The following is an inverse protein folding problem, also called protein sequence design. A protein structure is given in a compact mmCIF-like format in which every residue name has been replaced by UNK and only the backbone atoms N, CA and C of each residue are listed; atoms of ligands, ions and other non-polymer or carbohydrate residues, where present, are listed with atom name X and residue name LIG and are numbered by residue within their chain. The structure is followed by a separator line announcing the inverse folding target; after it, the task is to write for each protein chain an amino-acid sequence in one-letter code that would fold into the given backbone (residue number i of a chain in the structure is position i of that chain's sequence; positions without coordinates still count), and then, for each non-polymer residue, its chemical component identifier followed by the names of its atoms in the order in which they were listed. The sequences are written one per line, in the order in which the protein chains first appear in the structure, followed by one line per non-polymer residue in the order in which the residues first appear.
data_IF_053184149838
#
_entry.id   IF_053184149838
#
_cell.length_a   1.000
_cell.length_b   1.000
_cell.length_c   1.000
_cell.angle_alpha   90.00
_cell.angle_beta   90.00
_cell.angle_gamma   90.00
#
_symmetry.space_group_name_H-M   'P 1'
#
loop_
_entity.id
_entity.type
_entity.pdbx_description
1 polymer ?
#
# COMPACT_ATOMS: atom_id res chain seq x y z
N UNK A 1 -24.31 26.36 21.89
CA UNK A 1 -24.95 25.32 20.99
C UNK A 1 -25.33 23.73 21.91
N UNK A 2 -26.23 23.58 21.89
CA UNK A 2 -26.01 22.09 22.51
C UNK A 2 -26.26 21.19 21.51
N UNK A 3 -25.47 19.96 21.74
CA UNK A 3 -25.27 18.71 21.19
C UNK A 3 -26.68 18.38 21.12
N UNK A 4 -27.85 19.18 20.85
CA UNK A 4 -28.66 17.98 21.25
C UNK A 4 -29.83 17.93 19.94
N UNK A 5 -29.48 18.70 18.51
CA UNK A 5 -29.80 18.55 17.41
C UNK A 5 -28.86 17.98 16.10
N UNK A 6 -28.49 16.94 16.35
CA UNK A 6 -27.97 16.28 15.41
C UNK A 6 -28.61 15.47 14.81
N UNK A 7 -29.44 15.55 13.62
CA UNK A 7 -30.61 15.09 13.27
C UNK A 7 -29.89 13.39 12.23
N UNK A 8 -30.44 12.50 14.07
CA UNK A 8 -31.10 11.11 13.91
C UNK A 8 -31.43 10.50 12.93
N UNK A 9 -31.16 10.68 11.40
CA UNK A 9 -32.37 9.82 10.47
C UNK A 9 -31.83 8.63 9.62
N UNK A 10 -30.95 8.05 10.76
CA UNK A 10 -31.06 6.62 10.26
C UNK A 10 -30.85 5.62 11.26
N UNK A 11 -32.40 4.93 11.57
CA UNK A 11 -32.46 4.06 13.08
C UNK A 11 -30.86 3.03 12.76
N UNK A 12 -30.39 2.37 13.69
CA UNK A 12 -29.02 1.38 13.47
C UNK A 12 -30.28 0.09 12.83
N UNK A 13 -29.90 -0.31 11.78
CA UNK A 13 -29.69 -1.38 11.79
C UNK A 13 -28.76 -2.91 12.68
N UNK A 14 -29.26 -3.02 13.55
CA UNK A 14 -28.56 -3.97 14.71
C UNK A 14 -29.59 -5.34 14.52
N UNK A 15 -28.46 -6.32 13.91
CA UNK A 15 -29.13 -7.80 13.24
C UNK A 15 -28.43 -8.56 14.03
N UNK A 16 -27.67 -8.30 15.49
CA UNK A 16 -27.20 -9.55 15.95
C UNK A 16 -26.93 -8.85 17.40
N UNK A 17 -27.45 -10.17 18.55
CA UNK A 17 -27.64 -10.33 19.52
C UNK A 17 -26.13 -10.01 20.48
N UNK A 18 -25.61 -8.62 19.84
CA UNK A 18 -24.31 -8.38 20.66
C UNK A 18 -24.55 -6.90 21.81
N UNK A 19 -24.09 -7.72 22.78
CA UNK A 19 -23.83 -6.36 23.70
C UNK A 19 -22.95 -5.00 23.45
N UNK A 20 -22.50 -5.16 22.24
CA UNK A 20 -21.45 -4.13 21.46
C UNK A 20 -22.45 -2.59 21.54
N UNK A 21 -21.73 -1.27 22.10
CA UNK A 21 -21.17 -0.30 22.11
C UNK A 21 -21.18 0.23 21.03
N UNK A 22 -20.85 0.01 19.80
CA UNK A 22 -20.45 0.13 18.42
C UNK A 22 -22.09 0.51 17.71
N UNK A 23 -22.41 1.70 17.40
CA UNK A 23 -23.91 2.07 17.46
C UNK A 23 -23.82 2.10 15.57
N UNK A 24 -22.75 1.87 14.76
CA UNK A 24 -22.75 1.59 13.56
C UNK A 24 -22.72 0.73 12.80
N UNK A 25 -23.34 0.60 11.55
CA UNK A 25 -23.30 -0.85 10.45
C UNK A 25 -21.49 -1.35 10.70
N UNK A 26 -21.13 -2.89 10.63
CA UNK A 26 -19.54 -3.29 10.53
C UNK A 26 -18.78 -2.83 11.69
N UNK A 27 -19.23 -3.42 12.44
CA UNK A 27 -18.58 -3.21 13.95
C UNK A 27 -17.17 -3.89 13.89
N UNK A 28 -16.48 -4.15 14.87
CA UNK A 28 -15.15 -4.91 15.17
C UNK A 28 -15.75 -6.30 15.29
N UNK A 29 -15.28 -7.36 14.69
CA UNK A 29 -15.60 -8.37 14.37
C UNK A 29 -15.10 -9.18 16.06
N UNK A 30 -15.74 -9.80 16.78
CA UNK A 30 -15.88 -10.23 18.04
C UNK A 30 -14.83 -11.69 17.42
N UNK A 31 -14.87 -12.41 16.50
CA UNK A 31 -13.55 -13.52 16.39
C UNK A 31 -12.28 -12.79 16.46
N UNK A 32 -12.11 -12.09 15.61
CA UNK A 32 -10.76 -11.37 15.44
C UNK A 32 -10.09 -10.93 16.85
N UNK A 33 -10.76 -10.78 17.79
CA UNK A 33 -10.12 -10.65 19.26
C UNK A 33 -10.55 -11.57 20.58
N UNK A 34 -11.73 -12.72 20.19
CA UNK A 34 -11.79 -13.40 21.32
C UNK A 34 -10.26 -14.41 21.46
N UNK A 35 -9.05 -14.90 20.63
CA UNK A 35 -7.96 -15.65 20.68
C UNK A 35 -7.24 -14.88 21.33
N UNK A 36 -7.36 -13.58 21.47
CA UNK A 36 -6.24 -12.78 22.04
C UNK A 36 -6.15 -12.48 23.89
N UNK A 37 -5.20 -13.49 24.27
CA UNK A 37 -4.71 -13.93 25.67
C UNK A 37 -3.64 -12.76 26.60
N UNK A 38 -3.76 -11.67 25.70
CA UNK A 38 -2.75 -10.74 26.23
C UNK A 38 -1.48 -11.18 26.59
N UNK A 39 -0.56 -11.72 26.15
CA UNK A 39 0.92 -12.75 26.05
C UNK A 39 1.71 -11.49 26.33
N UNK A 40 1.81 -10.74 25.02
CA UNK A 40 2.69 -9.39 24.97
C UNK A 40 3.92 -9.86 23.86
N UNK A 41 3.83 -11.56 22.84
CA UNK A 41 4.44 -11.77 21.98
C UNK A 41 4.46 -10.87 20.92
N UNK A 42 3.15 -9.99 20.40
CA UNK A 42 3.41 -9.11 19.26
C UNK A 42 3.96 -7.46 19.74
N UNK A 43 4.45 -7.31 20.70
CA UNK A 43 5.22 -6.26 21.45
C UNK A 43 6.17 -5.62 21.15
N UNK A 44 7.51 -6.62 20.70
CA UNK A 44 8.46 -6.25 19.55
C UNK A 44 8.23 -5.96 18.56
N UNK A 45 7.51 -6.27 17.81
CA UNK A 45 6.96 -6.24 16.27
C UNK A 45 6.39 -4.91 15.87
N UNK A 46 5.85 -3.97 17.56
CA UNK A 46 5.38 -3.02 17.37
C UNK A 46 5.79 -1.79 17.33
N UNK A 47 6.08 -1.04 15.88
CA UNK A 47 6.65 0.10 15.44
C UNK A 47 6.48 0.87 16.72
N UNK A 48 5.05 1.71 16.95
CA UNK A 48 4.06 2.26 17.55
C UNK A 48 4.87 2.44 19.07
N UNK A 49 4.57 1.13 19.59
CA UNK A 49 5.14 0.30 20.95
C UNK A 49 6.58 1.20 21.30
N UNK A 50 7.55 0.71 20.48
CA UNK A 50 8.65 0.59 20.01
C UNK A 50 8.87 1.86 20.54
N UNK A 51 8.50 2.94 19.65
CA UNK A 51 8.90 4.23 20.29
C UNK A 51 8.28 5.23 21.29
N UNK A 52 6.96 4.71 21.93
CA UNK A 52 6.22 5.61 22.74
C UNK A 52 6.30 4.44 24.16
N UNK A 53 6.94 3.67 24.29
CA UNK A 53 6.70 2.83 25.66
C UNK A 53 5.11 2.32 26.05
N UNK A 54 4.08 3.11 25.41
CA UNK A 54 2.96 3.50 25.79
C UNK A 54 1.94 1.97 25.62
N UNK A 55 1.16 1.61 26.95
CA UNK A 55 0.24 0.45 26.27
C UNK A 55 -0.74 0.10 25.51
N UNK A 56 -1.08 1.26 25.48
CA UNK A 56 -1.99 1.33 24.49
C UNK A 56 -1.81 1.78 22.83
N UNK A 57 -0.73 2.30 22.80
CA UNK A 57 -0.64 2.09 21.61
C UNK A 57 0.30 0.82 21.17
N UNK A 58 0.23 -0.45 21.76
CA UNK A 58 0.58 -1.30 21.41
C UNK A 58 -0.81 -2.48 21.09
N UNK A 59 -0.36 -3.43 20.20
CA UNK A 59 -1.26 -4.54 19.59
C UNK A 59 -2.36 -4.92 20.25
N UNK A 60 -1.71 -5.62 21.74
CA UNK A 60 -2.63 -5.95 22.64
C UNK A 60 -3.61 -5.14 23.39
N UNK A 61 -2.82 -3.73 23.70
CA UNK A 61 -3.31 -2.55 24.59
C UNK A 61 -4.33 -2.30 23.25
N UNK A 62 -4.44 -1.91 21.66
CA UNK A 62 -5.39 -1.81 21.01
C UNK A 62 -6.49 -2.80 20.52
N UNK A 63 -6.28 -4.05 20.75
CA UNK A 63 -7.37 -4.98 21.08
C UNK A 63 -8.00 -5.20 22.55
N UNK A 64 -7.29 -4.60 23.41
CA UNK A 64 -8.20 -4.44 24.79
C UNK A 64 -9.17 -3.02 24.59
N UNK A 65 -8.52 -1.91 24.20
CA UNK A 65 -9.73 -0.47 23.94
C UNK A 65 -11.02 -1.02 22.88
N UNK A 66 -10.59 -2.16 21.76
CA UNK A 66 -11.78 -2.39 21.04
C UNK A 66 -12.28 -3.16 21.53
N UNK A 67 -12.13 -3.84 22.41
CA UNK A 67 -12.77 -5.08 22.96
C UNK A 67 -13.85 -4.59 24.04
N UNK A 68 -13.10 -3.68 25.12
CA UNK A 68 -14.24 -2.45 26.04
C UNK A 68 -14.77 -1.64 25.28
N UNK A 69 -14.87 -1.37 24.12
CA UNK A 69 -15.89 -0.06 23.57
C UNK A 69 -17.32 -1.15 23.30
N UNK A 70 -16.66 -2.74 22.56
CA UNK A 70 -17.57 -3.43 22.38
C UNK A 70 -18.11 -4.07 23.55
N UNK A 71 -17.68 -3.99 24.55
CA UNK A 71 -18.27 -4.61 26.01
C UNK A 71 -18.98 -3.36 26.71
N UNK A 72 -18.99 -2.12 26.49
CA UNK A 72 -19.78 -1.24 26.87
C UNK A 72 -19.11 -0.59 27.92
N UNK A 73 -17.57 -1.02 28.47
CA UNK A 73 -16.84 -0.10 29.45
C UNK A 73 -16.42 0.55 28.76
N UNK A 74 -15.82 1.43 27.77
CA UNK A 74 -15.57 2.51 26.91
C UNK A 74 -16.49 3.02 26.08
N UNK A 75 -16.65 4.12 25.78
CA UNK A 75 -17.13 5.24 24.54
C UNK A 75 -16.24 5.37 23.54
N UNK A 76 -17.22 5.45 21.90
CA UNK A 76 -15.86 6.22 20.79
C UNK A 76 -16.06 7.65 20.98
N UNK A 77 -14.82 8.08 21.71
CA UNK A 77 -14.03 9.38 21.70
C UNK A 77 -12.54 9.50 21.36
N UNK A 78 -12.23 10.79 21.60
CA UNK A 78 -10.78 11.40 21.35
C UNK A 78 -9.94 10.61 22.18
N UNK A 79 -10.19 9.74 22.80
CA UNK A 79 -9.12 8.84 24.03
C UNK A 79 -9.15 7.43 23.38
N UNK A 80 -10.13 6.57 22.84
CA UNK A 80 -10.42 6.00 22.16
C UNK A 80 -9.77 6.04 20.73
N UNK A 81 -9.92 6.97 20.16
CA UNK A 81 -9.46 7.40 18.44
C UNK A 81 -7.77 7.70 18.61
N UNK A 82 -7.00 8.49 19.51
CA UNK A 82 -5.85 8.27 19.41
C UNK A 82 -4.43 6.91 18.98
N UNK A 83 -5.38 6.08 19.83
CA UNK A 83 -4.14 5.11 19.98
C UNK A 83 -4.57 4.25 18.25
N UNK A 84 -5.62 3.92 18.07
CA UNK A 84 -6.10 3.03 16.87
C UNK A 84 -5.75 4.02 15.59
N UNK A 85 -5.83 5.27 15.52
CA UNK A 85 -5.03 6.44 14.11
C UNK A 85 -3.78 6.17 14.34
N UNK A 86 -2.99 6.12 15.94
CA UNK A 86 -1.30 6.01 15.62
C UNK A 86 -1.04 4.30 15.08
N UNK A 87 -1.46 3.84 14.96
CA UNK A 87 -1.90 2.54 14.38
C UNK A 87 -1.24 2.63 13.07
N UNK A 88 0.31 2.18 12.37
CA UNK A 88 0.43 2.02 10.96
C UNK A 88 -0.26 0.79 10.04
N UNK A 89 -1.11 0.03 10.56
CA UNK A 89 -1.61 -0.97 10.04
C UNK A 89 -0.69 -2.01 9.43
N UNK A 90 0.43 -1.87 9.75
CA UNK A 90 1.57 -3.00 9.30
C UNK A 90 1.36 -4.27 9.48
N UNK A 91 0.68 -4.60 10.25
CA UNK A 91 0.54 -6.41 9.98
C UNK A 91 1.61 -7.04 11.05
N UNK A 92 2.66 -6.58 11.34
CA UNK A 92 3.91 -7.38 11.89
C UNK A 92 3.75 -7.90 13.33
N UNK A 93 1.67 -7.26 13.76
CA UNK A 93 1.76 -8.47 14.97
C UNK A 93 0.63 -9.61 14.96
N UNK A 94 0.02 -9.38 13.68
CA UNK A 94 -0.44 -10.92 13.08
C UNK A 94 0.50 -11.45 13.16
N UNK A 95 1.34 -11.48 11.97
CA UNK A 95 2.32 -12.46 12.35
C UNK A 95 3.28 -13.46 13.31
N UNK A 96 3.23 -11.90 14.25
CA UNK A 96 3.63 -12.22 15.75
C UNK A 96 3.12 -13.44 16.46
N UNK A 97 1.83 -13.44 16.27
CA UNK A 97 0.89 -13.86 17.03
C UNK A 97 0.74 -15.30 16.66
N UNK A 98 0.57 -16.00 17.80
CA UNK A 98 0.46 -17.61 17.84
C UNK A 98 -0.58 -17.96 17.73
N UNK A 99 -1.85 -17.32 17.81
CA UNK A 99 -3.00 -17.20 18.11
C UNK A 99 -4.01 -16.48 16.70
N UNK A 100 -3.13 -16.18 16.04
CA UNK A 100 -3.33 -15.99 14.97
C UNK A 100 -4.49 -14.31 14.41
N UNK A 101 -4.53 -13.52 15.90
CA UNK A 101 -5.54 -12.49 16.10
C UNK A 101 -4.67 -11.67 15.01
N UNK A 102 -5.83 -11.30 14.43
CA UNK A 102 -6.32 -10.28 12.94
C UNK A 102 -6.48 -8.62 13.83
N UNK A 103 -5.36 -8.23 14.40
CA UNK A 103 -4.96 -6.95 14.64
C UNK A 103 -5.32 -5.77 13.19
N UNK A 104 -4.83 -5.92 12.07
CA UNK A 104 -5.22 -5.06 11.31
C UNK A 104 -6.35 -5.05 11.19
N UNK A 105 -7.43 -5.87 10.24
CA UNK A 105 -8.91 -5.89 10.69
C UNK A 105 -9.57 -5.01 11.08
N UNK A 106 -8.89 -5.30 12.42
CA UNK A 106 -9.81 -4.74 14.20
C UNK A 106 -9.61 -3.24 14.06
N UNK A 107 -8.49 -2.74 13.61
CA UNK A 107 -8.11 -1.44 13.47
C UNK A 107 -8.57 -1.05 12.60
N UNK A 108 -8.93 -1.42 11.30
CA UNK A 108 -10.07 -1.29 10.41
C UNK A 108 -10.64 -0.43 10.40
N UNK A 109 -11.77 -1.56 10.94
CA UNK A 109 -12.80 -1.52 11.62
C UNK A 109 -13.20 -0.43 12.78
N UNK A 110 -12.21 -0.74 13.68
CA UNK A 110 -12.28 0.27 14.69
C UNK A 110 -12.57 1.90 13.84
N UNK A 111 -11.80 1.83 12.89
CA UNK A 111 -11.20 3.25 12.26
C UNK A 111 -12.80 4.10 11.41
N UNK A 112 -13.46 2.62 10.98
CA UNK A 112 -14.59 2.93 10.30
C UNK A 112 -15.60 3.30 11.29
N UNK A 113 -15.61 2.79 12.52
CA UNK A 113 -16.65 3.38 13.41
C UNK A 113 -16.03 4.86 14.25
N UNK A 114 -14.86 4.86 14.68
CA UNK A 114 -14.74 5.97 14.87
C UNK A 114 -15.27 7.39 14.04
N UNK A 115 -14.95 7.00 12.34
CA UNK A 115 -15.48 8.04 11.34
C UNK A 115 -16.93 7.94 11.43
N UNK A 116 -17.71 7.75 11.40
CA UNK A 116 -18.76 7.70 11.37
C UNK A 116 -19.41 8.50 12.80
N UNK A 117 -19.02 7.89 13.74
CA UNK A 117 -19.05 8.78 15.34
C UNK A 117 -18.38 10.35 15.56
N UNK A 118 -16.98 10.52 14.82
CA UNK A 118 -16.55 11.23 14.78
C UNK A 118 -15.76 11.91 13.47
N UNK A 119 -17.08 12.61 12.73
CA UNK A 119 -16.86 12.95 10.89
C UNK A 119 -15.78 13.77 11.30
N UNK A 120 -14.56 14.22 10.15
CA UNK A 120 -13.45 15.41 9.67
C UNK A 120 -14.56 16.10 9.62
N UNK A 121 -14.47 17.79 10.51
CA UNK A 121 -14.92 18.49 9.94
C UNK A 121 -13.61 19.54 9.81
N UNK A 122 -14.20 20.91 9.23
CA UNK A 122 -13.18 22.13 8.69
C UNK A 122 -12.07 21.76 7.75
N UNK A 123 -11.56 22.74 7.61
CA UNK A 123 -10.03 22.04 6.81
C UNK A 123 -9.57 20.37 6.85
N UNK A 124 -9.51 19.82 7.76
CA UNK A 124 -9.02 18.26 7.87
C UNK A 124 -10.35 17.65 6.96
N UNK A 125 -12.02 17.76 7.39
CA UNK A 125 -12.88 17.17 6.51
C UNK A 125 -12.20 17.71 5.06
N UNK A 126 -12.29 18.97 4.80
CA UNK A 126 -12.25 19.48 3.40
C UNK A 126 -10.69 18.81 2.25
N UNK A 127 -9.56 18.86 2.88
CA UNK A 127 -8.93 17.89 2.43
C UNK A 127 -8.88 16.49 2.59
N UNK A 128 -9.75 16.05 3.11
CA UNK A 128 -9.64 14.21 3.11
C UNK A 128 -10.89 14.10 2.00
N UNK A 129 -11.81 15.22 1.86
CA UNK A 129 -12.73 14.73 0.79
C UNK A 129 -12.15 15.53 -0.20
N UNK A 130 -11.25 16.64 -0.75
CA UNK A 130 -10.33 16.76 -1.92
C UNK A 130 -9.62 15.35 -2.71
N UNK A 131 -8.85 14.89 -1.35
CA UNK A 131 -8.00 13.51 -1.57
C UNK A 131 -8.31 12.50 -1.90
N UNK A 132 -9.05 11.80 -0.93
CA UNK A 132 -9.85 10.36 -0.75
C UNK A 132 -11.08 10.23 -1.24
N UNK A 133 -12.31 11.40 -1.46
CA UNK A 133 -13.51 10.95 -2.40
C UNK A 133 -13.24 11.46 -3.69
N UNK A 134 -12.80 13.02 -3.82
CA UNK A 134 -12.74 13.58 -5.21
C UNK A 134 -11.70 13.22 -6.66
N UNK A 135 -9.76 12.86 -5.69
CA UNK A 135 -8.70 12.82 -6.52
C UNK A 135 -9.19 11.38 -6.76
N UNK A 136 -8.31 10.75 -5.47
CA UNK A 136 -7.89 9.02 -5.78
C UNK A 136 -9.02 7.96 -6.55
N UNK A 137 -10.42 8.29 -6.19
CA UNK A 137 -11.56 7.18 -6.80
C UNK A 137 -11.49 7.66 -8.68
N UNK A 138 -10.69 8.70 -9.13
CA UNK A 138 -11.07 9.48 -10.22
C UNK A 138 -9.47 9.54 -11.31
N UNK A 139 -9.71 8.30 -12.01
CA UNK A 139 -8.05 7.78 -12.78
C UNK A 139 -7.74 9.56 -13.29
N UNK A 140 -8.91 10.10 -14.31
CA UNK A 140 -8.74 11.48 -14.88
C UNK A 140 -8.37 12.05 -14.44
N UNK A 141 -8.93 12.64 -13.37
CA UNK A 141 -8.40 13.50 -12.33
C UNK A 141 -6.84 13.14 -11.93
N UNK A 142 -6.45 12.31 -11.55
CA UNK A 142 -4.99 11.92 -11.30
C UNK A 142 -4.23 12.02 -12.61
N UNK A 143 -5.00 11.66 -13.56
CA UNK A 143 -3.83 11.91 -14.83
C UNK A 143 -3.83 12.94 -15.47
N UNK A 144 -4.90 13.86 -14.87
CA UNK A 144 -4.58 15.77 -15.13
C UNK A 144 -3.44 16.24 -14.50
N UNK A 145 -3.44 15.50 -12.91
CA UNK A 145 -2.58 15.92 -11.90
C UNK A 145 -1.21 15.42 -12.49
N UNK A 146 -1.56 14.15 -12.63
CA UNK A 146 0.27 14.03 -12.86
C UNK A 146 0.78 14.39 -14.48
N UNK A 147 0.09 14.86 -15.28
CA UNK A 147 0.37 15.77 -16.40
C UNK A 147 0.74 17.30 -16.26
N UNK A 148 0.28 17.87 -15.31
CA UNK A 148 0.49 18.78 -14.56
C UNK A 148 1.93 18.70 -14.36
N UNK A 149 2.36 17.75 -12.85
CA UNK A 149 3.41 17.69 -12.51
C UNK A 149 5.02 17.49 -13.56
N UNK A 150 4.16 16.55 -14.66
CA UNK A 150 5.26 16.43 -15.71
C UNK A 150 5.55 17.69 -16.45
N UNK A 151 4.43 18.27 -16.69
CA UNK A 151 5.05 19.74 -17.17
C UNK A 151 6.07 20.55 -16.27
N UNK A 152 5.46 20.41 -14.84
CA UNK A 152 6.64 21.33 -13.96
C UNK A 152 8.20 20.63 -13.70
N UNK A 153 8.12 19.62 -14.33
CA UNK A 153 9.51 18.66 -14.47
C UNK A 153 9.88 19.23 -15.49
N UNK A 154 9.28 18.95 -16.39
CA UNK A 154 10.40 19.09 -18.00
C UNK A 154 10.27 20.78 -18.29
N UNK A 155 9.42 21.71 -17.93
CA UNK A 155 9.11 23.17 -18.34
C UNK A 155 10.77 23.92 -17.51
N UNK A 156 11.14 23.48 -16.92
CA UNK A 156 12.50 23.90 -16.09
C UNK A 156 12.01 24.73 -14.73
N UNK A 157 10.37 25.21 -14.96
CA UNK A 157 10.26 25.39 -13.74
C UNK A 157 10.41 24.98 -12.24
N UNK A 158 10.65 23.78 -12.26
CA UNK A 158 11.05 23.06 -11.21
C UNK A 158 12.64 23.76 -10.77
N UNK A 159 13.34 23.13 -11.85
CA UNK A 159 14.65 24.11 -11.57
C UNK A 159 14.53 25.64 -11.11
N UNK A 160 13.77 26.40 -11.98
CA UNK A 160 13.49 28.16 -11.13
C UNK A 160 12.85 27.89 -10.13
N UNK A 161 11.95 27.78 -9.52
CA UNK A 161 11.31 27.98 -8.03
C UNK A 161 12.74 27.03 -6.81
N UNK A 162 13.36 26.47 -7.17
CA UNK A 162 14.17 25.68 -6.56
C UNK A 162 15.53 26.68 -6.47
N UNK A 163 15.79 27.26 -7.24
CA UNK A 163 16.77 28.16 -7.57
C UNK A 163 16.61 29.87 -6.97
N UNK A 164 15.59 30.40 -7.24
CA UNK A 164 14.56 30.95 -6.48
C UNK A 164 14.62 31.04 -4.87
N UNK A 165 14.72 29.95 -4.87
CA UNK A 165 14.15 29.62 -3.19
C UNK A 165 12.57 29.64 -2.80
N UNK A 166 11.87 29.98 -3.93
CA UNK A 166 10.17 30.12 -3.72
C UNK A 166 9.84 28.45 -2.92
N UNK A 167 10.51 27.69 -3.22
CA UNK A 167 9.52 26.30 -2.93
C UNK A 167 10.02 26.28 -0.59
N UNK A 168 10.87 27.24 -0.44
CA UNK A 168 10.82 27.69 1.00
C UNK A 168 9.87 28.30 2.17
N UNK A 169 8.80 28.51 0.68
CA UNK A 169 7.50 29.01 1.44
C UNK A 169 6.85 27.78 1.96
N UNK A 170 6.70 27.03 1.04
CA UNK A 170 6.08 25.59 1.67
C UNK A 170 6.62 24.90 2.79
N UNK A 171 5.44 23.81 3.47
CA UNK A 171 6.17 23.03 5.08
C UNK A 171 6.89 22.69 4.29
N UNK A 172 8.25 21.98 5.22
CA UNK A 172 9.35 21.33 4.97
C UNK A 172 8.78 19.62 4.10
N UNK A 173 7.88 19.21 4.95
CA UNK A 173 7.39 17.79 4.56
C UNK A 173 7.27 17.84 3.24
N UNK A 174 6.53 18.97 2.16
CA UNK A 174 6.01 18.88 1.57
C UNK A 174 7.33 19.20 0.35
N UNK A 175 8.45 20.13 0.39
CA UNK A 175 9.55 20.45 0.45
C UNK A 175 10.19 19.05 0.15
N UNK A 176 10.52 18.22 1.38
CA UNK A 176 11.16 16.83 0.99
C UNK A 176 10.66 15.59 -0.12
N UNK A 177 8.96 15.89 0.13
CA UNK A 177 8.27 14.95 -0.84
C UNK A 177 8.78 15.33 -2.30
N UNK A 178 8.46 16.80 -2.51
CA UNK A 178 9.21 17.27 -4.03
C UNK A 178 10.04 16.86 -4.59
N UNK A 179 11.19 16.73 -3.42
CA UNK A 179 12.71 16.95 -3.90
C UNK A 179 12.83 15.43 -4.01
N UNK A 180 12.16 14.21 -3.71
CA UNK A 180 11.99 12.87 -3.81
C UNK A 180 11.30 12.29 -5.23
N UNK A 181 10.15 13.35 -5.65
CA UNK A 181 9.43 12.94 -6.71
C UNK A 181 10.07 12.41 -7.64
N UNK A 182 9.68 11.26 -8.12
CA UNK A 182 10.29 10.55 -8.91
C UNK A 182 9.74 10.92 -10.49
N UNK A 183 10.53 10.91 -11.86
CA UNK A 183 10.31 11.13 -13.09
C UNK A 183 8.74 10.73 -13.35
N UNK A 184 7.82 11.80 -13.75
CA UNK A 184 6.66 11.16 -14.36
C UNK A 184 6.71 10.82 -15.38
N UNK A 185 6.22 9.92 -15.79
CA UNK A 185 5.99 9.34 -17.22
C UNK A 185 5.14 9.39 -17.73
N UNK A 186 4.60 8.75 -18.89
CA UNK A 186 3.11 8.74 -19.61
C UNK A 186 2.74 7.43 -18.78
N UNK A 187 1.30 7.34 -17.94
CA UNK A 187 0.51 6.31 -17.55
C UNK A 187 0.28 5.42 -18.22
N UNK A 188 0.44 4.01 -18.09
CA UNK A 188 0.27 2.64 -18.75
C UNK A 188 -0.76 2.57 -19.48
N UNK A 189 -2.16 3.01 -18.39
CA UNK A 189 -3.92 2.64 -19.15
C UNK A 189 -4.06 3.98 -20.26
N UNK A 190 -3.25 5.11 -20.43
CA UNK A 190 -3.44 5.96 -21.67
C UNK A 190 -2.19 5.48 -22.29
N UNK A 191 -1.13 5.10 -23.00
CA UNK A 191 -0.05 4.25 -23.56
C UNK A 191 -1.08 3.42 -24.40
N UNK A 192 -1.47 2.60 -23.53
CA UNK A 192 -2.31 1.22 -24.01
C UNK A 192 -3.91 1.38 -24.09
N UNK A 193 -4.28 2.55 -24.02
CA UNK A 193 -5.96 2.78 -23.98
C UNK A 193 -6.62 1.86 -25.22
N UNK A 194 -5.89 1.71 -26.72
CA UNK A 194 -6.62 1.28 -27.47
C UNK A 194 -6.13 -0.18 -27.87
N UNK A 195 -5.23 -0.65 -26.80
CA UNK A 195 -4.83 -1.96 -26.65
C UNK A 195 -5.75 -2.89 -25.90
N UNK A 196 -6.49 -3.89 -26.64
CA UNK A 196 -6.98 -4.86 -25.42
C UNK A 196 -6.47 -6.30 -24.91
N UNK A 197 -5.50 -6.26 -25.81
CA UNK A 197 -4.85 -7.59 -25.38
C UNK A 197 -2.79 -6.93 -25.82
N UNK A 198 -2.08 -6.93 -25.09
CA UNK A 198 -0.25 -6.49 -24.96
C UNK A 198 0.18 -8.31 -25.03
N UNK A 199 0.35 -8.14 -26.14
CA UNK A 199 0.55 -9.54 -26.79
C UNK A 199 2.13 -10.17 -26.11
N UNK A 200 2.48 -11.42 -25.84
CA UNK A 200 3.90 -12.03 -25.27
C UNK A 200 4.41 -11.93 -26.29
N UNK A 201 5.58 -11.39 -25.86
CA UNK A 201 6.96 -11.44 -26.64
C UNK A 201 7.07 -12.86 -27.73
N UNK A 202 7.00 -13.85 -26.70
CA UNK A 202 7.35 -15.48 -26.77
C UNK A 202 5.88 -16.30 -27.34
N UNK A 203 6.04 -17.53 -27.03
CA UNK A 203 4.77 -18.21 -27.19
C UNK A 203 3.90 -18.08 -26.03
N UNK A 204 2.93 -18.05 -26.29
CA UNK A 204 1.81 -17.35 -25.10
C UNK A 204 1.25 -18.38 -24.24
N UNK A 205 1.39 -18.66 -22.81
CA UNK A 205 1.64 -19.73 -22.16
C UNK A 205 -0.23 -19.32 -21.19
N UNK A 206 -0.45 -18.28 -20.85
CA UNK A 206 -1.18 -18.21 -20.00
C UNK A 206 -1.76 -16.20 -20.56
N UNK A 207 -2.83 -15.60 -20.12
CA UNK A 207 -3.70 -14.59 -20.34
C UNK A 207 -3.80 -13.95 -18.89
N UNK A 208 -3.34 -12.69 -18.90
CA UNK A 208 -3.26 -12.33 -17.14
C UNK A 208 -3.80 -10.78 -17.01
N UNK A 209 -4.66 -10.55 -16.36
CA UNK A 209 -5.71 -9.02 -15.69
C UNK A 209 -4.31 -8.38 -14.99
N UNK A 210 -3.92 -7.28 -15.52
CA UNK A 210 -2.73 -6.21 -14.79
C UNK A 210 -3.81 -5.22 -13.96
N UNK A 211 -3.60 -5.22 -12.34
CA UNK A 211 -3.94 -3.80 -11.71
C UNK A 211 -2.86 -2.73 -11.61
N UNK A 212 -3.34 -1.45 -12.48
CA UNK A 212 -2.29 -0.78 -12.87
C UNK A 212 -2.04 0.31 -11.74
N UNK A 213 -2.89 0.48 -10.59
CA UNK A 213 -3.44 1.13 -9.36
C UNK A 213 -3.47 2.84 -9.93
N UNK A 214 -3.86 3.36 -8.68
CA UNK A 214 -4.28 5.26 -8.91
C UNK A 214 -2.83 5.53 -8.75
N UNK A 215 -2.09 5.69 -7.48
CA UNK A 215 -1.06 6.24 -7.88
C UNK A 215 0.11 5.66 -8.51
N UNK A 216 0.16 4.16 -8.45
CA UNK A 216 1.17 3.31 -9.03
C UNK A 216 1.24 4.37 -11.11
N UNK A 217 0.35 4.19 -11.41
CA UNK A 217 0.21 4.28 -12.90
C UNK A 217 0.38 5.86 -13.29
N UNK A 218 0.30 6.64 -12.30
CA UNK A 218 1.03 7.92 -12.43
C UNK A 218 2.23 8.26 -12.10
N UNK A 219 2.36 7.93 -10.87
CA UNK A 219 4.13 8.36 -10.56
C UNK A 219 5.19 6.95 -10.47
N UNK A 220 4.54 5.84 -10.80
CA UNK A 220 5.70 4.78 -11.24
C UNK A 220 5.35 4.16 -12.01
N UNK A 221 4.77 4.77 -13.14
CA UNK A 221 4.49 3.85 -14.52
C UNK A 221 5.20 3.47 -15.28
N UNK A 222 6.81 3.74 -15.11
CA UNK A 222 8.01 3.20 -15.29
C UNK A 222 7.99 1.85 -14.88
N UNK A 223 7.51 1.61 -13.85
CA UNK A 223 7.45 0.25 -13.03
C UNK A 223 6.50 -0.71 -13.40
N UNK A 224 5.60 0.17 -13.43
CA UNK A 224 4.27 -0.91 -14.63
C UNK A 224 4.84 -1.05 -15.67
N UNK A 225 5.31 -0.37 -16.48
CA UNK A 225 5.95 -0.61 -18.11
C UNK A 225 7.03 -1.81 -17.76
N UNK A 226 7.94 -1.70 -16.75
CA UNK A 226 8.65 -2.70 -16.43
C UNK A 226 7.68 -4.16 -15.85
N UNK A 227 6.75 -3.87 -14.94
CA UNK A 227 5.75 -5.07 -15.17
C UNK A 227 5.25 -6.01 -16.26
N UNK A 228 4.78 -5.37 -16.96
CA UNK A 228 4.57 -5.66 -18.66
C UNK A 228 5.42 -6.17 -19.14
N UNK A 229 6.76 -5.73 -19.50
CA UNK A 229 7.88 -6.20 -20.22
C UNK A 229 7.93 -7.36 -19.89
N UNK A 230 8.28 -7.62 -18.01
CA UNK A 230 8.21 -8.82 -17.52
C UNK A 230 7.09 -9.79 -17.48
N UNK A 231 6.22 -9.49 -17.81
CA UNK A 231 4.95 -10.67 -18.28
C UNK A 231 5.21 -10.80 -19.60
N UNK A 232 4.99 -9.84 -20.47
CA UNK A 232 4.90 -10.33 -21.80
C UNK A 232 6.36 -11.63 -22.53
N UNK A 233 7.66 -10.98 -21.70
CA UNK A 233 8.96 -11.52 -22.24
C UNK A 233 8.51 -13.06 -21.37
N UNK A 234 8.01 -13.30 -20.76
CA UNK A 234 7.44 -14.61 -20.12
C UNK A 234 6.63 -15.58 -20.49
N UNK A 235 5.90 -15.11 -21.40
CA UNK A 235 4.75 -15.28 -22.02
C UNK A 235 3.58 -15.45 -21.19
N UNK A 236 3.43 -13.78 -21.12
CA UNK A 236 2.19 -13.86 -20.55
C UNK A 236 1.42 -12.72 -21.58
N UNK A 237 0.37 -12.53 -21.97
CA UNK A 237 -0.48 -11.96 -22.70
C UNK A 237 -1.40 -11.05 -21.33
N UNK A 238 -0.77 -9.76 -21.91
CA UNK A 238 -1.16 -8.77 -20.52
C UNK A 238 -2.80 -8.11 -20.83
N UNK A 239 -3.63 -8.22 -20.00
CA UNK A 239 -4.75 -7.07 -20.22
C UNK A 239 -4.72 -5.76 -19.57
N UNK A 240 -5.36 -4.53 -19.67
CA UNK A 240 -5.57 -3.80 -18.60
C UNK A 240 -6.93 -3.23 -18.64
N UNK A 241 -8.03 -4.20 -17.77
CA UNK A 241 -9.16 -3.47 -17.53
C UNK A 241 -9.49 -1.88 -17.96
N UNK A 242 -10.27 -1.81 -18.57
CA UNK A 242 -10.51 0.11 -18.95
C UNK A 242 -10.43 0.58 -17.61
N UNK A 243 -12.06 -0.22 -16.94
CA UNK A 243 -12.95 0.23 -15.46
C UNK A 243 -12.10 0.04 -14.34
N UNK A 244 -11.24 -0.40 -14.26
CA UNK A 244 -10.16 -0.62 -12.73
C UNK A 244 -10.22 0.74 -12.25
N UNK A 245 -10.37 0.65 -10.78
CA UNK A 245 -10.35 2.30 -10.31
C UNK A 245 -9.08 1.75 -9.52
N UNK A 246 -8.84 2.53 -8.27
CA UNK A 246 -8.09 2.72 -6.83
C UNK A 246 -8.39 1.39 -6.09
N UNK A 247 -7.29 0.78 -5.19
CA UNK A 247 -7.96 -0.44 -4.86
C UNK A 247 -8.72 -0.67 -3.88
N UNK A 248 -8.91 1.10 -2.95
CA UNK A 248 -9.11 1.33 -2.00
C UNK A 248 -8.74 1.44 -0.68
N UNK A 249 -7.53 1.26 -0.73
CA UNK A 249 -6.46 0.72 0.91
C UNK A 249 -6.63 1.65 1.24
N UNK A 250 -5.99 2.87 0.48
CA UNK A 250 -6.31 4.32 1.62
C UNK A 250 -7.34 4.72 2.25
N UNK A 251 -8.80 4.62 1.40
CA UNK A 251 -10.23 5.08 1.98
C UNK A 251 -10.38 4.06 3.45
N UNK A 252 -9.79 2.61 3.03
CA UNK A 252 -10.39 1.90 4.58
C UNK A 252 -9.36 1.93 5.00
N UNK A 253 -8.24 2.35 5.31
CA UNK A 253 -7.24 2.54 6.10
C UNK A 253 -7.03 3.84 6.80
N UNK A 254 -8.30 4.76 6.17
CA UNK A 254 -8.69 6.25 6.54
C UNK A 254 -9.69 6.02 7.86
N UNK A 255 -10.44 4.84 7.54
CA UNK A 255 -12.04 4.62 8.17
C UNK A 255 -12.86 4.48 7.31
N UNK A 256 -12.78 5.04 6.06
CA UNK A 256 -13.83 5.46 5.13
C UNK A 256 -13.91 3.93 4.22
N UNK A 257 -14.44 2.99 4.82
CA UNK A 257 -14.62 1.46 4.33
C UNK A 257 -15.75 1.59 3.42
N UNK A 258 -17.11 2.58 3.66
CA UNK A 258 -17.99 2.42 2.59
C UNK A 258 -17.51 3.36 0.89
N UNK A 259 -16.58 3.79 0.85
CA UNK A 259 -16.01 4.56 -0.40
C UNK A 259 -15.21 3.32 -0.78
N UNK A 260 -13.85 2.68 0.33
CA UNK A 260 -14.34 1.44 -0.23
C UNK A 260 -14.20 0.43 -0.71
N UNK A 261 -15.70 0.02 0.15
CA UNK A 261 -16.45 -1.42 -0.71
C UNK A 261 -17.38 -0.65 -2.63
N UNK A 262 -17.37 0.55 -2.89
CA UNK A 262 -17.78 1.30 -4.51
C UNK A 262 -16.80 1.27 -4.79
N UNK A 263 -15.18 1.32 -4.50
CA UNK A 263 -13.80 1.13 -5.44
C UNK A 263 -14.18 -0.59 -5.54
N UNK A 264 -14.19 -1.36 -4.76
CA UNK A 264 -14.16 -2.91 -4.53
C UNK A 264 -15.28 -3.38 -5.46
N UNK A 265 -16.32 -2.64 -5.29
CA UNK A 265 -17.22 -3.38 -6.45
C UNK A 265 -17.02 -2.84 -7.76
N UNK A 266 -16.61 -1.94 -8.36
CA UNK A 266 -16.13 -1.44 -9.53
C UNK A 266 -14.63 -2.64 -10.33
N UNK A 267 -13.47 -2.99 -8.92
CA UNK A 267 -13.03 -3.64 -9.86
C UNK A 267 -13.01 -5.45 -10.02
N UNK A 268 -14.29 -5.56 -8.74
CA UNK A 268 -14.86 -6.58 -8.81
C UNK A 268 -15.42 -7.21 -10.23
N UNK A 269 -16.03 -6.22 -10.82
CA UNK A 269 -16.71 -6.13 -12.01
C UNK A 269 -15.92 -5.54 -13.14
N UNK A 270 -14.38 -4.88 -13.24
CA UNK A 270 -13.34 -4.74 -13.88
C UNK A 270 -12.53 -6.15 -14.27
N UNK A 271 -12.59 -6.98 -13.43
CA UNK A 271 -11.97 -8.13 -13.46
C UNK A 271 -12.30 -9.04 -13.64
N UNK A 272 -13.74 -9.26 -13.95
CA UNK A 272 -15.03 -10.59 -13.51
C UNK A 272 -14.18 -12.05 -14.45
N UNK A 273 -13.92 -11.29 -15.91
CA UNK A 273 -13.31 -12.34 -16.70
C UNK A 273 -11.90 -12.50 -17.02
N UNK A 274 -11.11 -12.00 -15.55
CA UNK A 274 -9.59 -12.30 -15.65
C UNK A 274 -9.97 -13.71 -14.28
N UNK A 275 -9.03 -14.45 -14.96
CA UNK A 275 -8.54 -16.41 -14.48
C UNK A 275 -7.40 -15.65 -12.82
N UNK A 276 -6.51 -14.83 -13.60
CA UNK A 276 -5.34 -14.41 -12.80
C UNK A 276 -5.52 -12.61 -12.90
N UNK A 277 -4.81 -12.01 -11.80
CA UNK A 277 -4.94 -10.48 -11.19
C UNK A 277 -3.64 -9.88 -10.91
N UNK A 278 -2.55 -10.03 -11.33
CA UNK A 278 -1.06 -9.23 -11.07
C UNK A 278 -1.37 -7.73 -10.28
N UNK A 279 -0.84 -7.67 -9.62
CA UNK A 279 -0.36 -6.57 -8.82
C UNK A 279 1.17 -6.40 -8.22
N UNK A 280 1.57 -5.28 -8.94
CA UNK A 280 2.74 -5.02 -8.51
C UNK A 280 2.66 -3.76 -7.40
N UNK A 281 1.77 -3.60 -6.42
CA UNK A 281 2.11 -2.88 -5.12
C UNK A 281 1.38 -3.68 -3.69
N UNK A 282 2.60 -4.01 -2.73
CA UNK A 282 2.03 -4.43 -1.76
C UNK A 282 0.57 -4.08 -0.93
N UNK A 283 0.83 -2.92 -0.99
CA UNK A 283 -0.22 -2.42 -0.56
C UNK A 283 -1.87 -2.82 -0.60
N UNK A 284 -1.89 -2.71 -2.60
CA UNK A 284 -2.89 -2.71 -2.99
C UNK A 284 -3.15 -4.49 -2.96
N UNK A 285 -2.40 -5.15 -3.78
CA UNK A 285 -2.66 -6.43 -3.51
C UNK A 285 -2.98 -7.08 -1.89
N UNK A 286 -2.63 -6.76 -0.78
CA UNK A 286 -3.28 -7.22 0.51
C UNK A 286 -4.60 -6.50 0.67
N UNK A 287 -5.02 -5.56 -0.05
CA UNK A 287 -6.43 -4.62 0.01
C UNK A 287 -7.14 -5.65 -0.78
N UNK A 288 -6.63 -5.89 -1.88
CA UNK A 288 -7.40 -7.23 -2.97
C UNK A 288 -7.86 -8.33 -2.53
N UNK A 289 -7.03 -9.25 -1.79
CA UNK A 289 -6.98 -10.50 -1.06
C UNK A 289 -8.29 -10.08 0.17
N UNK A 290 -8.31 -9.18 0.47
CA UNK A 290 -9.00 -8.58 1.70
C UNK A 290 -10.79 -8.09 1.14
N UNK A 291 -11.08 -8.24 0.46
CA UNK A 291 -12.05 -7.22 -0.13
C UNK A 291 -13.32 -8.34 0.15
N UNK A 292 -13.11 -9.30 0.40
CA UNK A 292 -14.39 -10.43 1.18
C UNK A 292 -15.13 -10.11 2.79
N UNK A 293 -13.37 -8.85 3.13
CA UNK A 293 -13.93 -8.65 4.92
C UNK A 293 -14.42 -6.94 4.84
N UNK A 294 -14.46 -6.74 3.20
CA UNK A 294 -15.42 -5.53 3.67
C UNK A 294 -16.82 -5.99 3.02
N UNK A 295 -16.98 -7.04 2.61
CA UNK A 295 -18.57 -7.68 1.93
C UNK A 295 -18.77 -8.93 3.31
N UNK A 296 -18.35 -8.84 4.47
CA UNK A 296 -18.70 -10.13 5.16
C UNK A 296 -20.33 -10.16 5.50
N UNK A 297 -21.09 -8.94 5.41
CA UNK A 297 -22.31 -9.03 5.85
C UNK A 297 -23.12 -8.78 4.60
N UNK A 298 -22.70 -8.63 3.05
CA UNK A 298 -23.34 -8.55 2.40
C UNK A 298 -23.47 -9.64 1.23
N UNK A 299 -24.58 -10.93 1.43
CA UNK A 299 -24.58 -11.84 0.40
C UNK A 299 -24.89 -11.51 -0.50
N UNK A 300 -25.23 -10.75 -1.17
CA UNK A 300 -24.72 -10.19 -2.81
C UNK A 300 -23.16 -10.21 -3.33
N UNK A 301 -22.43 -10.03 -2.58
CA UNK A 301 -21.05 -9.18 -3.29
C UNK A 301 -19.97 -9.99 -2.11
N UNK A 302 -20.42 -10.68 -1.14
CA UNK A 302 -19.17 -11.72 -0.33
C UNK A 302 -18.53 -12.67 -0.88
N UNK A 303 -19.54 -13.37 -1.90
CA UNK A 303 -19.00 -14.53 -2.76
C UNK A 303 -18.42 -13.95 -3.81
N UNK A 304 -18.85 -13.23 -4.54
CA UNK A 304 -17.83 -12.48 -5.61
C UNK A 304 -16.64 -11.78 -5.28
N UNK A 305 -16.20 -11.10 -4.32
CA UNK A 305 -15.23 -10.78 -3.38
C UNK A 305 -14.32 -11.73 -3.19
N UNK A 306 -14.48 -13.25 -2.81
CA UNK A 306 -13.63 -14.14 -2.21
C UNK A 306 -13.10 -14.80 -3.55
N UNK A 307 -14.34 -14.74 -4.33
CA UNK A 307 -13.78 -15.65 -5.98
C UNK A 307 -12.77 -14.46 -6.41
N UNK A 308 -13.09 -12.86 -6.52
CA UNK A 308 -12.27 -12.01 -6.79
C UNK A 308 -10.30 -12.25 -6.14
N UNK A 309 -10.73 -12.01 -4.79
CA UNK A 309 -9.67 -12.05 -3.96
C UNK A 309 -8.84 -13.33 -4.30
N UNK A 310 -8.90 -14.54 -4.45
CA UNK A 310 -8.43 -15.90 -4.90
C UNK A 310 -7.25 -15.49 -6.05
N UNK A 311 -7.57 -14.51 -7.80
CA UNK A 311 -7.52 -14.56 -8.52
C UNK A 311 -6.41 -13.33 -8.72
N UNK A 312 -5.99 -12.65 -7.53
CA UNK A 312 -5.14 -11.55 -7.23
C UNK A 312 -3.63 -12.14 -6.89
N UNK A 313 -2.65 -11.96 -7.32
CA UNK A 313 -1.20 -12.52 -7.03
C UNK A 313 -0.14 -11.11 -7.17
N UNK A 314 0.67 -11.18 -6.11
CA UNK A 314 1.76 -9.94 -6.32
C UNK A 314 2.85 -10.58 -7.44
N UNK A 315 3.28 -9.75 -8.53
CA UNK A 315 4.26 -9.93 -9.55
C UNK A 315 5.21 -11.26 -9.25
N UNK A 316 5.77 -10.89 -8.08
CA UNK A 316 7.00 -11.97 -7.77
C UNK A 316 6.61 -12.95 -7.14
N UNK A 317 5.30 -13.69 -6.68
CA UNK A 317 5.01 -14.63 -6.18
C UNK A 317 4.70 -15.66 -7.66
N UNK A 318 3.65 -14.86 -8.48
CA UNK A 318 3.21 -15.33 -9.68
C UNK A 318 4.44 -15.74 -10.34
N UNK A 319 6.17 -14.76 -10.62
CA UNK A 319 6.50 -15.28 -11.42
C UNK A 319 7.56 -16.64 -10.56
N UNK A 320 7.74 -16.58 -9.15
CA UNK A 320 8.15 -17.54 -8.72
C UNK A 320 7.47 -18.90 -8.96
N UNK A 321 5.90 -19.26 -9.00
CA UNK A 321 5.33 -20.21 -8.93
C UNK A 321 5.07 -20.70 -10.18
N UNK A 322 5.12 -19.67 -11.32
CA UNK A 322 4.83 -19.96 -12.78
C UNK A 322 6.20 -20.52 -13.62
N UNK A 323 6.92 -20.19 -13.16
CA UNK A 323 8.80 -19.91 -13.68
C UNK A 323 8.97 -18.56 -15.26
N UNK A 324 10.03 -18.18 -14.53
CA UNK A 324 10.52 -16.74 -15.77
C UNK A 324 11.86 -17.78 -16.35
N UNK A 325 11.96 -16.75 -17.35
CA UNK A 325 13.40 -16.89 -17.74
C UNK A 325 14.56 -15.80 -17.05
N UNK A 326 15.36 -16.56 -16.74
CA UNK A 326 16.56 -16.37 -15.69
C UNK A 326 17.27 -15.66 -16.57
N UNK A 327 17.68 -14.15 -16.13
CA UNK A 327 18.47 -13.08 -17.26
C UNK A 327 19.84 -13.72 -16.93
N UNK A 328 20.69 -13.37 -18.22
CA UNK A 328 22.34 -13.57 -18.41
C UNK A 328 23.37 -12.38 -18.11
N UNK A 329 22.82 -11.30 -18.59
CA UNK A 329 23.09 -10.64 -18.32
C UNK A 329 23.76 -9.96 -16.64
N UNK A 330 25.10 -10.06 -16.77
CA UNK A 330 25.28 -9.22 -15.09
C UNK A 330 24.69 -7.87 -15.14
N UNK A 331 24.20 -7.48 -13.83
CA UNK A 331 24.00 -6.32 -13.08
C UNK A 331 25.01 -5.42 -12.21
N UNK A 332 26.20 -6.78 -11.96
CA UNK A 332 26.87 -6.07 -10.93
C UNK A 332 26.75 -4.78 -9.93
N UNK A 333 25.75 -5.26 -8.87
CA UNK A 333 25.34 -4.00 -8.05
C UNK A 333 25.11 -4.90 -6.64
N UNK A 334 25.62 -4.31 -6.05
CA UNK A 334 25.74 -4.48 -4.49
C UNK A 334 23.92 -3.27 -3.99
N UNK A 335 23.14 -4.49 -3.21
CA UNK A 335 21.76 -4.28 -3.05
C UNK A 335 21.59 -4.54 -1.38
N UNK A 336 20.64 -4.04 -0.87
CA UNK A 336 19.90 -4.58 -0.31
C UNK A 336 18.20 -4.52 -0.16
N UNK A 337 17.38 -5.64 0.36
CA UNK A 337 16.03 -5.45 0.14
C UNK A 337 15.40 -5.36 1.74
N UNK A 338 14.07 -4.33 1.07
CA UNK A 338 13.10 -3.97 2.13
C UNK A 338 11.78 -4.37 2.35
N UNK A 339 11.44 -5.90 3.00
CA UNK A 339 9.77 -6.22 3.21
C UNK A 339 9.06 -5.68 3.04
N UNK A 340 8.00 -4.76 2.22
CA UNK A 340 7.25 -4.22 1.98
C UNK A 340 6.24 -4.68 3.17
N UNK A 341 6.21 -4.12 4.46
CA UNK A 341 4.97 -5.28 5.01
C UNK A 341 3.55 -5.45 4.95
N UNK A 342 2.67 -5.00 4.12
CA UNK A 342 2.06 -5.53 3.60
C UNK A 342 1.98 -6.99 2.49
N UNK A 343 3.16 -6.53 2.07
CA UNK A 343 3.86 -7.75 1.25
C UNK A 343 4.40 -8.90 2.19
N UNK A 344 5.12 -9.02 2.81
CA UNK A 344 5.50 -9.84 4.11
C UNK A 344 4.48 -10.18 5.49
N UNK A 345 4.29 -9.28 5.91
CA UNK A 345 2.88 -9.52 6.48
C UNK A 345 1.07 -9.68 6.24
N UNK A 346 1.21 -9.22 5.41
CA UNK A 346 -0.17 -9.23 4.73
C UNK A 346 -0.16 -10.30 3.71
N UNK A 347 0.29 -10.60 2.87
CA UNK A 347 0.67 -11.32 1.73
C UNK A 347 1.04 -12.98 1.68
N UNK A 348 2.24 -12.99 3.10
CA UNK A 348 2.98 -14.04 3.27
C UNK A 348 4.19 -14.19 2.46
N UNK A 349 4.74 -12.84 1.30
CA UNK A 349 5.51 -13.31 0.36
C UNK A 349 6.75 -12.20 0.99
N UNK A 350 7.98 -13.02 1.20
CA UNK A 350 8.75 -12.97 1.35
C UNK A 350 10.23 -13.53 0.86
N UNK A 351 10.26 -14.60 0.63
CA UNK A 351 11.62 -15.18 0.12
C UNK A 351 11.28 -15.23 -1.83
N UNK A 352 10.11 -14.99 -2.32
CA UNK A 352 10.16 -15.02 -3.96
C UNK A 352 10.56 -13.62 -4.51
N UNK A 353 10.38 -12.07 -3.96
CA UNK A 353 11.42 -11.26 -4.26
C UNK A 353 12.88 -11.18 -4.21
N UNK A 354 13.02 -12.22 -3.40
CA UNK A 354 14.86 -12.26 -3.27
C UNK A 354 15.38 -13.53 -3.92
N UNK A 355 14.78 -14.08 -4.23
CA UNK A 355 14.60 -15.44 -5.23
C UNK A 355 15.03 -14.63 -6.69
N UNK A 356 13.85 -13.81 -7.20
CA UNK A 356 14.03 -12.92 -8.34
C UNK A 356 15.63 -12.22 -8.41
N UNK A 357 15.52 -11.47 -7.41
CA UNK A 357 16.42 -10.31 -7.14
C UNK A 357 18.35 -11.58 -7.20
N UNK A 358 18.15 -12.77 -6.47
CA UNK A 358 19.49 -13.35 -6.84
C UNK A 358 19.81 -14.38 -7.99
N UNK A 359 18.99 -14.40 -8.70
CA UNK A 359 18.52 -14.86 -10.08
C UNK A 359 19.60 -14.01 -11.12
N UNK A 360 19.51 -12.83 -10.65
CA UNK A 360 19.98 -12.00 -11.67
C UNK A 360 21.72 -12.17 -11.33
N UNK A 361 22.80 -12.43 -12.40
CA UNK A 361 23.90 -12.28 -12.36
C UNK A 361 24.49 -11.11 -11.72
N UNK A 362 25.46 -11.40 -10.85
CA UNK A 362 26.25 -9.89 -10.85
C UNK A 362 25.22 -9.16 -9.21
N UNK A 363 24.34 -9.56 -8.86
CA UNK A 363 23.32 -9.21 -7.87
C UNK A 363 24.14 -9.80 -6.61
N UNK A 364 24.59 -8.39 -5.75
CA UNK A 364 25.06 -9.15 -4.47
C UNK A 364 23.97 -8.41 -3.50
N UNK A 365 23.47 -9.25 -2.30
CA UNK A 365 22.24 -8.60 -1.64
C UNK A 365 23.11 -9.09 -0.39
N UNK A 366 22.77 -7.69 0.36
CA UNK A 366 23.12 -7.55 1.50
C UNK A 366 22.25 -8.12 2.65
N UNK A 367 22.20 -8.34 3.80
CA UNK A 367 21.49 -8.61 4.81
C UNK A 367 21.12 -7.56 5.37
N UNK A 368 19.85 -6.92 5.38
CA UNK A 368 18.79 -5.60 6.28
C UNK A 368 18.66 -5.80 7.42
N UNK A 369 18.94 -5.87 8.69
CA UNK A 369 18.32 -6.43 10.03
C UNK A 369 17.09 -5.61 10.06
N UNK A 370 16.13 -6.06 10.33
CA UNK A 370 14.61 -5.59 10.63
C UNK A 370 13.86 -5.19 9.37
N UNK A 371 14.03 -5.99 8.25
CA UNK A 371 13.91 -5.75 7.08
C UNK A 371 12.47 -5.70 6.85
N UNK A 372 11.40 -6.57 7.52
CA UNK A 372 10.35 -6.31 7.45
C UNK A 372 9.25 -5.37 8.55
N UNK A 373 10.37 -4.97 9.12
CA UNK A 373 9.71 -3.42 9.83
C UNK A 373 9.34 -2.67 9.09
N UNK A 374 8.08 -2.02 9.60
CA UNK A 374 7.63 -0.86 8.79
C UNK A 374 8.31 0.17 8.22
N UNK A 375 8.40 1.15 7.48
CA UNK A 375 9.20 2.16 7.17
C UNK A 375 8.32 3.56 7.48
N UNK A 376 7.37 3.22 8.38
CA UNK A 376 6.20 4.54 8.23
C UNK A 376 5.73 5.20 7.35
N UNK A 377 5.79 4.95 6.29
CA UNK A 377 4.51 5.11 5.30
C UNK A 377 3.47 5.29 5.55
N UNK A 378 2.62 3.75 5.68
CA UNK A 378 1.90 3.71 6.22
C UNK A 378 0.45 4.53 4.73
N UNK A 379 0.32 4.53 3.85
CA UNK A 379 -0.54 5.20 2.95
C UNK A 379 -0.50 6.81 3.45
N UNK A 380 -1.57 7.38 3.89
CA UNK A 380 -1.42 9.10 3.96
C UNK A 380 -0.52 9.25 5.50
N UNK A 381 -0.35 7.93 6.55
CA UNK A 381 0.44 8.23 8.10
C UNK A 381 1.56 9.09 7.51
N UNK A 382 2.27 8.84 7.11
CA UNK A 382 3.73 9.98 6.98
C UNK A 382 2.77 11.75 6.96
N UNK A 383 1.82 11.97 6.45
CA UNK A 383 1.46 13.14 6.37
C UNK A 383 0.16 13.21 7.14
N UNK A 384 -0.18 12.44 8.05
CA UNK A 384 -1.12 12.85 9.36
C UNK A 384 -0.50 12.67 10.80
N UNK A 385 0.25 12.15 10.91
CA UNK A 385 1.27 11.88 11.55
C UNK A 385 2.97 12.09 11.42
N UNK A 386 3.02 13.06 11.05
CA UNK A 386 4.83 13.34 10.51
C UNK A 386 5.42 13.09 11.39
N UNK A 387 5.80 13.23 12.74
CA UNK A 387 6.73 12.91 13.87
C UNK A 387 6.70 11.30 14.13
N UNK A 388 6.29 10.73 13.84
CA UNK A 388 5.92 9.60 14.18
C UNK A 388 6.16 8.92 13.20
N UNK A 389 5.74 9.12 11.88
CA UNK A 389 6.45 8.69 10.50
C UNK A 389 7.89 8.93 10.24
N UNK A 390 8.55 10.10 10.79
CA UNK A 390 9.74 10.34 10.78
C UNK A 390 10.71 9.14 11.78
N UNK A 391 10.22 9.62 13.15
CA UNK A 391 11.21 8.64 13.80
C UNK A 391 11.39 7.04 13.32
N UNK A 392 10.27 6.68 13.10
CA UNK A 392 9.79 5.35 12.75
C UNK A 392 10.82 5.00 11.64
N UNK A 393 10.60 6.18 10.12
CA UNK A 393 11.81 6.04 9.25
C UNK A 393 13.08 6.22 9.75
N UNK A 394 13.59 6.73 10.84
CA UNK A 394 14.92 7.08 11.28
C UNK A 394 15.22 5.91 11.61
N UNK A 395 15.08 5.15 12.94
CA UNK A 395 15.08 3.93 13.14
C UNK A 395 15.10 2.93 12.02
N UNK A 396 14.59 2.86 10.83
CA UNK A 396 14.42 1.88 9.78
C UNK A 396 15.67 1.94 8.68
N UNK A 397 16.34 3.20 8.95
CA UNK A 397 17.71 4.25 8.35
C UNK A 397 18.91 3.55 8.86
N UNK A 398 18.70 3.52 10.07
CA UNK A 398 19.90 2.70 10.91
C UNK A 398 20.05 1.06 10.32
N UNK A 399 18.90 0.48 10.17
CA UNK A 399 19.44 -0.85 9.60
C UNK A 399 19.59 -1.09 8.39
N UNK A 400 19.45 0.14 7.37
CA UNK A 400 19.85 0.24 6.28
C UNK A 400 21.39 -0.29 5.85
N UNK A 401 22.38 -1.16 5.45
CA UNK A 401 23.58 -0.90 5.08
C UNK A 401 23.89 0.16 4.30
N UNK A 402 25.49 0.91 4.86
CA UNK A 402 25.81 1.63 4.34
C UNK A 402 26.35 2.04 3.08
N UNK A 403 26.89 0.52 2.69
CA UNK A 403 27.42 0.20 1.65
C UNK A 403 26.94 -0.48 0.45
N UNK A 404 25.49 -0.30 0.29
CA UNK A 404 24.82 -0.60 -1.09
C UNK A 404 24.13 0.49 -2.07
N UNK A 405 24.48 -0.27 -2.97
CA UNK A 405 24.07 1.08 -4.29
C UNK A 405 22.52 1.37 -3.99
N UNK A 406 21.73 -0.22 -4.11
CA UNK A 406 20.02 -0.01 -4.06
C UNK A 406 19.57 -0.37 -3.10
N UNK A 407 18.12 -0.20 -2.77
CA UNK A 407 17.47 -1.03 -1.98
C UNK A 407 16.12 -1.09 -2.79
N UNK A 408 16.13 -2.79 -2.92
CA UNK A 408 14.80 -2.81 -3.54
C UNK A 408 13.75 -2.86 -2.61
N UNK A 409 12.04 -2.50 -3.17
CA UNK A 409 11.06 -2.59 -2.56
C UNK A 409 10.14 -3.01 -3.59
N UNK A 410 8.39 -3.81 -3.27
CA UNK A 410 7.37 -3.69 -3.74
C UNK A 410 6.57 -3.03 -3.25
N UNK A 411 6.93 -2.02 -3.24
CA UNK A 411 5.67 -0.94 -2.63
C UNK A 411 5.71 0.94 -3.08
N UNK A 412 4.88 1.33 -3.28
CA UNK A 412 5.61 2.69 -3.56
C UNK A 412 5.28 3.64 -2.57
N UNK A 413 4.37 3.33 -1.25
CA UNK A 413 4.69 3.99 -0.62
C UNK A 413 6.09 3.83 0.10
N UNK A 414 6.52 2.70 0.33
CA UNK A 414 7.84 2.48 0.95
C UNK A 414 8.83 2.71 0.28
N UNK A 415 9.07 3.10 -1.05
CA UNK A 415 10.04 3.79 -2.21
C UNK A 415 9.91 5.04 -2.06
N UNK A 416 8.75 6.05 -1.99
CA UNK A 416 8.89 7.49 -1.54
C UNK A 416 9.63 7.51 -0.16
N UNK A 417 8.84 6.43 0.65
CA UNK A 417 9.35 6.70 2.34
C UNK A 417 11.05 6.47 2.22
N UNK A 418 11.25 5.65 1.79
CA UNK A 418 12.66 5.24 1.57
C UNK A 418 13.58 6.13 1.44
N UNK A 419 12.85 6.89 -0.07
CA UNK A 419 13.74 7.99 -0.76
C UNK A 419 13.45 9.11 0.52
N UNK A 420 13.11 9.57 0.78
CA UNK A 420 13.00 10.68 1.63
C UNK A 420 13.90 10.17 2.92
N UNK A 421 14.02 9.04 3.13
CA UNK A 421 15.34 8.47 4.33
C UNK A 421 16.50 8.54 4.07
N UNK A 422 16.82 7.84 2.87
CA UNK A 422 18.15 8.19 2.05
C UNK A 422 18.92 9.51 1.85
N UNK A 423 17.81 10.85 1.66
CA UNK A 423 17.94 12.17 1.06
C UNK A 423 17.93 12.77 2.50
N UNK A 424 17.36 12.53 3.83
CA UNK A 424 17.52 12.46 5.00
C UNK A 424 18.79 12.60 5.59
N UNK A 425 19.24 11.67 5.50
CA UNK A 425 20.30 10.89 5.87
C UNK A 425 22.05 10.81 5.06
N UNK A 426 21.32 12.21 4.09
CA UNK A 426 22.75 12.15 3.24
C UNK A 426 23.35 10.75 2.35
N UNK A 427 22.80 9.80 2.07
CA UNK A 427 23.04 9.21 1.47
C UNK A 427 22.61 9.15 0.02
N UNK A 428 23.21 8.18 -0.78
CA UNK A 428 23.27 8.33 -2.09
C UNK A 428 22.70 6.86 -3.01
N UNK A 429 22.38 5.81 -1.96
CA UNK A 429 21.43 4.86 -2.45
C UNK A 429 20.21 4.78 -3.61
N UNK A 430 19.98 4.06 -4.37
CA UNK A 430 18.61 4.12 -5.24
C UNK A 430 17.90 2.98 -4.39
N UNK A 431 16.68 3.84 -4.50
CA UNK A 431 15.61 3.21 -4.13
C UNK A 431 14.38 2.43 -5.85
N UNK A 432 14.37 1.76 -5.77
CA UNK A 432 13.90 0.29 -6.41
C UNK A 432 12.99 -0.17 -6.76
N UNK A 433 12.25 -0.83 -7.60
CA UNK A 433 10.98 -1.82 -7.57
C UNK A 433 11.68 -3.07 -8.17
N UNK A 434 11.42 -4.27 -7.22
CA UNK A 434 12.13 -5.40 -7.58
C UNK A 434 11.84 -6.36 -8.89
N UNK A 435 10.85 -5.47 -9.54
CA UNK A 435 10.30 -5.81 -10.93
C UNK A 435 11.15 -4.86 -12.01
N UNK A 436 11.93 -3.49 -11.60
CA UNK A 436 12.21 -2.92 -12.40
C UNK A 436 13.97 -3.54 -12.86
N UNK A 437 14.67 -4.36 -11.93
CA UNK A 437 15.77 -4.97 -11.47
C UNK A 437 15.49 -5.77 -12.47
N UNK A 438 15.06 -6.81 -12.63
CA UNK A 438 14.35 -7.89 -13.86
C UNK A 438 14.32 -7.37 -15.13
N UNK A 439 13.73 -6.52 -14.94
CA UNK A 439 13.24 -5.73 -16.60
C UNK A 439 14.81 -4.94 -17.17
N UNK A 440 15.64 -3.96 -16.48
CA UNK A 440 16.58 -4.08 -16.52
C UNK A 440 17.62 -4.60 -16.89
N UNK A 441 17.74 -5.99 -16.26
CA UNK A 441 18.51 -7.10 -16.59
C UNK A 441 18.42 -7.80 -17.84
N UNK A 442 16.57 -7.49 -18.12
CA UNK A 442 16.52 -8.46 -19.59
C UNK A 442 16.81 -7.59 -20.99
N UNK A 443 16.28 -6.05 -20.92
CA UNK A 443 16.62 -4.71 -21.50
C UNK A 443 18.51 -5.25 -21.34
N UNK A 444 19.33 -5.07 -20.92
CA UNK A 444 20.64 -5.69 -20.66
C UNK A 444 21.31 -6.70 -21.64
N UNK A 445 20.68 -7.51 -21.48
CA UNK A 445 20.97 -8.79 -22.58
C UNK A 445 20.35 -8.62 -23.93
N UNK A 446 19.09 -7.86 -24.18
CA UNK A 446 18.87 -7.85 -25.39
C UNK A 446 19.41 -6.67 -26.14
N UNK A 447 20.06 -5.63 -25.13
CA UNK A 447 20.95 -4.88 -25.97
C UNK A 447 22.12 -5.67 -26.99
N UNK A 448 22.97 -6.42 -25.56
CA UNK A 448 24.10 -6.98 -25.64
C UNK A 448 24.02 -8.46 -26.90
N UNK A 449 22.86 -8.60 -27.35
CA UNK A 449 22.40 -9.51 -28.65
C UNK A 449 22.78 -8.70 -29.68
N UNK A 450 21.92 -7.48 -29.55
CA UNK A 450 21.70 -6.38 -30.63
C UNK A 450 23.10 -5.60 -31.44
N UNK A 451 24.25 -6.12 -30.47
CA UNK A 451 25.48 -5.41 -30.63
C UNK A 451 25.91 -3.84 -30.15
N UNK A 452 25.00 -3.45 -29.99
CA UNK A 452 25.00 -2.42 -29.02
C UNK A 452 25.31 -2.24 -27.95
#
# INVERSE_FOLDING_TARGET
MSLRELDLKQEPTCTSNSLSNYLWSDPPDENKWADCVHCGMCLESCPTYELTGQEQHSPRGRVHLIKSVAEGKLTVNEQFMDPVFACLDCRACTTACPADVNVGGLIEEARGQIRQAMPLTGWKGAVNKLFLQELFPHQNRLNSLGSLLKFYQKSGMQKAIRKTGLINIMPKHLIDMEAIMPEINEPVRKKYKNVDVIKAKTETKQEVAMLTGCVMDVMFSDVNEATINVLTRNGNDVIIPRNQTCCGALHVHAGDRETGRKLAKKNIEAFKNADKIIVNAAGCGSMLKEYHELFRDDPEWHDKAVEFSEKVEDISKYLHDTGYEKPKAEMNVRMTYHDACHLAHGQGIRQEPRDILLDIPGVEMVHMPNSDRCCGSAGIYNITNPDMAGAILDSKMENVPEDVEMISMGNPGCMLQMAVGVQKHGRNQKVVHTIQLLDWAYQKEDSLKEGK
#
